data_IF_203273926163
#
_entry.id   IF_203273926163
#
_cell.length_a   1.000
_cell.length_b   1.000
_cell.length_c   1.000
_cell.angle_alpha   90.00
_cell.angle_beta   90.00
_cell.angle_gamma   90.00
#
_symmetry.space_group_name_H-M   'P 1'
#
loop_
_entity.id
_entity.type
_entity.pdbx_description
1 polymer ?
#
# COMPACT_ATOMS: atom_id res chain seq x y z
N UNK A 1 14.94 22.87 4.98
CA UNK A 1 16.58 22.96 3.75
C UNK A 1 16.18 22.47 2.35
N UNK A 2 16.27 23.08 1.66
CA UNK A 2 16.57 23.13 0.02
C UNK A 2 17.63 21.78 -0.72
N UNK A 3 16.66 20.34 -0.54
CA UNK A 3 17.72 19.85 -1.24
C UNK A 3 18.21 20.48 -2.57
N UNK A 4 19.57 20.66 -2.47
CA UNK A 4 20.51 21.40 -4.12
C UNK A 4 20.21 19.93 -5.25
N UNK A 5 19.06 20.60 -6.06
CA UNK A 5 18.69 20.08 -7.47
C UNK A 5 17.53 19.13 -7.59
N UNK A 6 16.90 19.47 -6.31
CA UNK A 6 15.38 18.82 -6.36
C UNK A 6 13.94 19.87 -5.84
N UNK A 7 14.05 20.65 -6.85
CA UNK A 7 12.91 21.75 -7.13
C UNK A 7 11.56 21.22 -6.33
N UNK A 8 11.09 20.12 -6.53
CA UNK A 8 9.61 19.16 -5.75
C UNK A 8 9.66 19.50 -4.35
N UNK A 9 10.64 18.41 -4.03
CA UNK A 9 10.78 18.48 -2.46
C UNK A 9 11.52 20.07 -1.52
N UNK A 10 11.20 20.66 -2.30
CA UNK A 10 11.92 22.55 -1.91
C UNK A 10 10.77 23.22 -1.32
N UNK A 11 9.47 22.88 -2.04
CA UNK A 11 8.51 22.91 -1.51
C UNK A 11 7.51 22.64 -0.45
N UNK A 12 6.86 23.65 0.06
CA UNK A 12 5.98 24.10 1.54
C UNK A 12 4.87 22.56 1.55
N UNK A 13 4.98 20.94 1.91
CA UNK A 13 4.62 19.77 2.18
C UNK A 13 3.44 19.94 2.25
N UNK A 14 3.05 20.67 3.60
CA UNK A 14 1.98 21.19 4.10
C UNK A 14 0.75 21.75 3.45
N UNK A 15 1.18 22.18 2.01
CA UNK A 15 0.10 22.62 0.82
C UNK A 15 0.52 21.98 -0.18
N UNK A 16 1.27 20.96 -0.82
CA UNK A 16 1.47 20.94 -2.06
C UNK A 16 1.39 19.44 -1.86
N UNK A 17 0.74 19.15 -3.29
CA UNK A 17 1.03 17.52 -3.84
C UNK A 17 2.39 17.43 -4.42
N UNK A 18 3.14 16.71 -3.83
CA UNK A 18 4.54 16.47 -4.56
C UNK A 18 4.65 14.82 -5.15
N UNK A 19 4.97 15.25 -6.70
CA UNK A 19 5.39 13.82 -6.82
C UNK A 19 6.46 13.28 -6.46
N UNK A 20 6.92 11.62 -6.54
CA UNK A 20 8.58 11.28 -6.47
C UNK A 20 8.66 9.93 -6.83
N UNK A 21 9.66 9.80 -7.17
CA UNK A 21 10.21 8.21 -7.45
C UNK A 21 10.02 7.40 -6.39
N UNK A 22 9.42 6.34 -6.22
CA UNK A 22 10.07 5.44 -5.42
C UNK A 22 10.38 4.06 -5.52
N UNK A 23 11.29 3.30 -4.74
CA UNK A 23 12.15 2.19 -4.81
C UNK A 23 10.42 1.18 -4.50
N UNK A 24 9.81 1.18 -4.16
CA UNK A 24 8.93 -0.14 -3.47
C UNK A 24 8.95 -1.16 -5.05
N UNK A 25 8.65 -0.42 -6.20
CA UNK A 25 8.33 -1.80 -6.95
C UNK A 25 9.58 -3.22 -7.18
N UNK A 26 10.90 -2.10 -7.42
CA UNK A 26 12.13 -2.72 -7.03
C UNK A 26 11.97 -3.76 -5.62
N UNK A 27 11.64 -3.28 -4.81
CA UNK A 27 11.90 -4.07 -3.74
C UNK A 27 10.65 -5.13 -3.93
N UNK A 28 9.73 -5.04 -4.27
CA UNK A 28 8.41 -6.10 -4.25
C UNK A 28 9.28 -7.03 -5.10
N UNK A 29 10.09 -7.10 -6.07
CA UNK A 29 10.99 -8.28 -7.01
C UNK A 29 11.69 -8.62 -6.35
N UNK A 30 12.06 -8.22 -5.09
CA UNK A 30 13.73 -9.01 -4.43
C UNK A 30 12.69 -9.99 -3.40
N UNK A 31 10.93 -9.66 -2.81
CA UNK A 31 10.37 -10.71 -2.68
C UNK A 31 9.92 -11.72 -3.27
N UNK A 32 9.47 -11.06 -4.29
CA UNK A 32 8.27 -12.12 -5.70
C UNK A 32 9.27 -12.04 -6.93
N UNK A 33 10.50 -12.85 -6.85
CA UNK A 33 11.12 -12.41 -7.94
C UNK A 33 10.15 -12.73 -9.39
N UNK A 34 9.29 -13.71 -9.64
CA UNK A 34 8.42 -13.16 -10.61
C UNK A 34 7.42 -11.89 -11.18
N UNK A 35 7.75 -11.20 -10.05
CA UNK A 35 7.29 -9.54 -10.52
C UNK A 35 8.71 -8.66 -10.76
N UNK A 36 9.85 -9.22 -10.68
CA UNK A 36 10.98 -8.21 -10.99
C UNK A 36 10.95 -7.81 -12.60
N UNK A 37 11.04 -6.65 -12.99
CA UNK A 37 10.99 -5.78 -13.76
C UNK A 37 9.43 -5.63 -14.33
N UNK A 38 8.41 -6.35 -13.84
CA UNK A 38 6.73 -5.93 -14.18
C UNK A 38 6.22 -4.97 -13.55
N UNK A 39 6.78 -4.72 -12.05
CA UNK A 39 6.53 -3.28 -11.66
C UNK A 39 6.85 -1.96 -11.61
N UNK A 40 6.10 -0.85 -11.68
CA UNK A 40 6.65 0.55 -11.97
C UNK A 40 5.92 1.04 -11.16
N UNK A 41 6.49 2.06 -10.54
CA UNK A 41 5.80 2.24 -9.36
C UNK A 41 6.12 3.94 -9.15
N UNK A 42 5.02 5.00 -8.67
CA UNK A 42 5.62 6.32 -8.17
C UNK A 42 4.80 6.61 -7.29
N UNK A 43 5.33 7.34 -6.12
CA UNK A 43 5.02 8.15 -5.02
C UNK A 43 3.88 9.71 -4.90
N UNK A 44 3.41 9.83 -4.33
CA UNK A 44 2.76 11.29 -4.08
C UNK A 44 2.47 11.25 -2.76
N UNK A 45 3.72 12.86 -1.98
CA UNK A 45 3.30 13.14 -0.89
C UNK A 45 2.25 14.31 -0.66
N UNK A 46 1.38 14.12 -0.15
CA UNK A 46 0.31 15.42 0.21
C UNK A 46 -0.09 15.46 1.81
N UNK A 47 -0.51 16.62 2.07
CA UNK A 47 -0.62 17.46 3.34
C UNK A 47 -1.37 16.32 3.96
N UNK A 48 -0.71 15.10 4.57
CA UNK A 48 -1.49 14.54 5.57
C UNK A 48 -0.71 14.44 6.80
N UNK A 49 -0.64 14.15 8.11
CA UNK A 49 0.42 14.00 8.99
C UNK A 49 1.06 12.52 8.92
N UNK A 50 -0.11 11.87 8.90
CA UNK A 50 0.51 10.28 8.86
C UNK A 50 -0.48 9.30 8.41
N UNK A 51 -0.33 8.28 7.77
CA UNK A 51 -1.41 7.52 7.09
C UNK A 51 -1.33 8.02 5.24
N UNK A 52 -0.80 6.22 4.28
CA UNK A 52 -0.66 6.43 3.16
C UNK A 52 -1.54 5.17 2.85
N UNK A 53 -1.84 5.48 1.07
CA UNK A 53 -2.44 4.64 0.83
C UNK A 53 -1.62 4.22 -0.47
N UNK A 54 -1.74 2.41 -0.80
CA UNK A 54 -0.81 1.96 -2.05
C UNK A 54 -2.16 1.76 -2.90
N UNK A 55 -1.90 2.41 -3.93
CA UNK A 55 -3.00 1.96 -5.04
C UNK A 55 -2.67 0.75 -6.17
N UNK A 56 -3.11 -0.48 -6.48
CA UNK A 56 -2.28 -0.86 -7.49
C UNK A 56 -3.14 -1.62 -8.56
N UNK A 57 -3.15 -1.01 -8.70
CA UNK A 57 -3.55 -1.12 -10.99
C UNK A 57 -2.73 -2.62 -11.39
N UNK A 58 -3.73 -3.78 -11.90
CA UNK A 58 -2.88 -4.58 -12.65
C UNK A 58 -3.90 -5.52 -13.96
N UNK A 59 -2.99 -5.61 -14.60
CA UNK A 59 -4.19 -6.63 -15.76
C UNK A 59 -4.11 -8.18 -15.12
N UNK A 60 -5.11 -9.04 -15.07
CA UNK A 60 -5.51 -10.13 -15.08
C UNK A 60 -6.29 -10.89 -15.71
N UNK A 61 -6.10 -12.25 -15.75
CA UNK A 61 -6.40 -13.07 -16.47
C UNK A 61 -7.52 -14.09 -15.90
N UNK A 62 -8.66 -14.34 -16.47
CA UNK A 62 -9.50 -15.75 -16.32
C UNK A 62 -10.91 -14.71 -15.71
N UNK A 63 -11.70 -15.60 -14.96
CA UNK A 63 -13.38 -14.96 -14.18
C UNK A 63 -12.96 -13.95 -13.34
N UNK A 64 -12.59 -12.42 -13.24
CA UNK A 64 -12.46 -11.85 -12.59
C UNK A 64 -13.81 -10.86 -11.74
N UNK A 65 -14.21 -11.05 -11.01
CA UNK A 65 -14.92 -10.32 -10.06
C UNK A 65 -14.69 -9.53 -8.87
N UNK A 66 -15.34 -8.35 -8.56
CA UNK A 66 -15.03 -7.52 -7.40
C UNK A 66 -15.57 -8.45 -6.07
N UNK A 67 -16.03 -9.06 -6.17
CA UNK A 67 -16.67 -10.31 -5.02
C UNK A 67 -15.47 -11.65 -4.93
N UNK A 68 -14.80 -11.59 -6.00
CA UNK A 68 -14.07 -13.13 -5.90
C UNK A 68 -12.44 -11.98 -5.74
N UNK A 69 -12.65 -11.09 -5.88
CA UNK A 69 -11.20 -10.57 -5.31
C UNK A 69 -11.10 -10.39 -3.80
N UNK A 70 -12.37 -9.27 -3.46
CA UNK A 70 -12.81 -9.32 -2.00
C UNK A 70 -12.67 -10.45 -1.14
N UNK A 71 -13.29 -11.51 -1.58
CA UNK A 71 -13.27 -12.82 -1.03
C UNK A 71 -12.15 -13.49 -0.78
N UNK A 72 -11.04 -13.28 -1.72
CA UNK A 72 -9.76 -13.60 -1.58
C UNK A 72 -8.83 -12.98 -0.85
N UNK A 73 -9.02 -11.73 -0.69
CA UNK A 73 -8.45 -10.78 0.12
C UNK A 73 -8.78 -10.96 1.95
N UNK A 74 -10.00 -10.96 1.91
CA UNK A 74 -10.77 -11.47 3.27
C UNK A 74 -9.94 -12.61 3.78
N UNK A 75 -9.90 -14.17 3.01
CA UNK A 75 -9.62 -15.08 3.46
C UNK A 75 -7.71 -15.12 3.85
N UNK A 76 -6.92 -14.05 3.38
CA UNK A 76 -6.06 -13.92 3.76
C UNK A 76 -5.27 -12.98 4.54
N UNK A 77 -6.44 -12.66 5.82
CA UNK A 77 -5.97 -12.02 6.54
C UNK A 77 -5.51 -12.47 7.65
N UNK A 78 -4.55 -11.18 8.39
CA UNK A 78 -3.76 -12.13 9.36
C UNK A 78 -3.38 -11.00 10.32
N UNK A 79 -2.56 -11.06 11.12
CA UNK A 79 -1.83 -10.37 12.44
C UNK A 79 -1.24 -8.77 11.48
N UNK A 80 -0.56 -9.31 10.49
CA UNK A 80 -0.17 -8.02 9.51
C UNK A 80 -1.10 -7.49 8.34
N UNK A 81 -2.00 -8.61 8.07
CA UNK A 81 -2.80 -7.60 7.11
C UNK A 81 -4.15 -8.22 7.20
N UNK A 82 -5.06 -6.46 7.63
CA UNK A 82 -5.94 -6.28 7.72
C UNK A 82 -6.88 -6.25 6.27
N UNK A 83 -8.12 -6.57 6.73
CA UNK A 83 -9.44 -6.50 5.68
C UNK A 83 -10.59 -5.30 6.48
N UNK A 84 -10.77 -4.29 5.29
CA UNK A 84 -11.87 -3.40 5.69
C UNK A 84 -13.18 -3.46 5.06
N UNK A 85 -14.39 -3.35 5.64
CA UNK A 85 -15.81 -3.32 5.14
C UNK A 85 -15.87 -1.31 5.06
N UNK A 86 -15.84 -0.93 6.10
CA UNK A 86 -16.03 0.90 6.51
C UNK A 86 -15.36 1.60 5.01
N UNK A 87 -16.12 2.62 5.11
CA UNK A 87 -15.66 3.98 4.38
C UNK A 87 -14.65 4.91 5.42
N UNK A 88 -13.38 4.28 5.02
CA UNK A 88 -12.28 5.06 5.95
C UNK A 88 -11.53 6.21 4.89
N UNK A 89 -10.55 6.90 6.09
CA UNK A 89 -10.08 8.09 5.19
C UNK A 89 -8.37 7.94 6.28
N UNK A 90 -7.93 8.78 5.50
CA UNK A 90 -6.13 8.67 6.31
C UNK A 90 -6.55 9.08 8.04
N UNK A 91 -7.13 9.36 8.57
CA UNK A 91 -7.04 10.12 9.78
C UNK A 91 -7.77 8.22 10.28
N UNK A 92 -8.27 7.92 10.03
CA UNK A 92 -8.88 6.33 10.57
C UNK A 92 -8.00 5.37 10.74
N UNK A 93 -6.75 5.43 10.05
CA UNK A 93 -5.59 4.51 9.73
C UNK A 93 -4.36 5.01 10.50
N UNK A 94 -4.32 5.91 11.36
CA UNK A 94 -3.75 6.36 12.08
C UNK A 94 -3.69 5.04 13.40
N UNK A 95 -2.20 4.90 13.90
CA UNK A 95 -1.92 4.11 14.73
C UNK A 95 -2.40 2.64 14.58
N UNK A 96 -3.03 2.55 13.48
CA UNK A 96 -2.95 0.62 13.21
C UNK A 96 -1.93 0.05 13.12
N UNK A 97 -2.40 -1.50 13.37
CA UNK A 97 -1.00 -2.22 13.83
C UNK A 97 -0.60 -3.04 12.35
N UNK A 98 -1.60 -3.13 11.67
CA UNK A 98 -1.88 -3.81 10.02
C UNK A 98 -0.19 -3.08 9.65
N UNK A 99 0.83 -3.94 9.05
CA UNK A 99 1.26 -3.60 7.88
C UNK A 99 0.64 -3.41 6.48
N UNK A 100 -0.91 -3.87 6.16
CA UNK A 100 -1.18 -3.22 4.92
C UNK A 100 -3.02 -3.84 5.45
N UNK A 101 -3.46 -2.67 5.37
CA UNK A 101 -5.47 -2.59 5.56
C UNK A 101 -5.53 -2.42 3.82
N UNK A 102 -6.42 -3.68 3.41
CA UNK A 102 -7.27 -3.49 1.97
C UNK A 102 -8.49 -3.33 2.65
N UNK A 103 -8.93 -1.91 1.71
CA UNK A 103 -10.07 -1.60 1.68
C UNK A 103 -10.92 -2.10 0.70
N UNK A 104 -11.95 -3.10 0.86
CA UNK A 104 -12.39 -3.75 0.01
C UNK A 104 -13.59 -2.93 -0.52
N UNK A 105 -14.33 -1.80 -0.22
CA UNK A 105 -14.72 -0.55 -0.59
C UNK A 105 -14.27 0.30 -2.30
N UNK A 106 -12.88 -0.31 -1.82
CA UNK A 106 -12.60 0.63 -3.20
C UNK A 106 -11.78 -0.54 -4.25
N UNK A 107 -12.04 -2.03 -4.10
CA UNK A 107 -12.24 -2.64 -4.88
C UNK A 107 -13.05 -2.31 -6.36
N UNK A 108 -12.35 -2.05 -7.83
CA UNK A 108 -12.48 -2.08 -9.04
C UNK A 108 -12.78 -3.28 -10.12
N UNK A 109 -12.99 -3.54 -10.76
CA UNK A 109 -12.46 -4.65 -12.07
C UNK A 109 -13.47 -4.10 -13.38
N UNK A 110 -12.52 -3.94 -14.29
CA UNK A 110 -13.06 -3.71 -15.78
C UNK A 110 -12.84 -4.62 -16.44
N UNK A 111 -13.25 -5.59 -17.60
CA UNK A 111 -13.16 -6.23 -18.75
C UNK A 111 -12.32 -5.00 -19.93
N UNK A 112 -11.38 -5.56 -20.13
CA UNK A 112 -10.31 -4.96 -21.50
C UNK A 112 -10.49 -6.10 -22.99
N UNK A 113 -10.94 -6.81 -22.73
CA UNK A 113 -11.08 -7.98 -23.63
C UNK A 113 -10.67 -8.78 -23.64
N UNK A 114 -10.60 -10.34 -24.57
CA UNK A 114 -10.06 -11.87 -24.36
C UNK A 114 -9.44 -11.90 -22.90
N UNK A 115 -10.45 -12.44 -22.42
CA UNK A 115 -10.65 -13.18 -21.03
C UNK A 115 -9.54 -12.35 -19.94
N UNK A 116 -8.97 -10.66 -20.06
CA UNK A 116 -8.12 -9.60 -19.02
C UNK A 116 -9.36 -8.76 -18.86
N UNK A 117 -8.78 -8.43 -17.60
CA UNK A 117 -10.02 -7.39 -16.73
C UNK A 117 -8.49 -6.55 -15.94
N UNK A 118 -8.58 -5.48 -16.07
CA UNK A 118 -7.79 -4.40 -15.61
C UNK A 118 -8.82 -4.33 -14.36
N UNK A 119 -8.16 -4.44 -13.31
CA UNK A 119 -7.82 -4.42 -11.62
C UNK A 119 -7.35 -3.28 -10.85
N UNK A 120 -8.03 -2.40 -10.13
CA UNK A 120 -6.97 -2.01 -9.11
C UNK A 120 -8.15 -1.87 -7.47
N UNK A 121 -7.27 -2.20 -6.49
CA UNK A 121 -7.19 -2.03 -5.47
C UNK A 121 -6.40 -1.38 -4.36
N UNK A 122 -7.42 -0.91 -3.44
CA UNK A 122 -6.72 0.25 -2.48
C UNK A 122 -6.22 -0.84 -1.35
N UNK A 123 -5.36 -0.29 -0.41
CA UNK A 123 -4.81 -0.62 0.96
C UNK A 123 -4.19 0.88 1.84
N UNK A 124 -4.26 0.19 3.00
CA UNK A 124 -3.92 1.98 3.69
C UNK A 124 -2.96 1.09 4.57
N UNK A 125 -1.82 1.74 4.71
CA UNK A 125 -0.72 1.70 6.05
C UNK A 125 -0.55 2.87 7.04
N UNK A 126 -0.33 2.56 8.06
CA UNK A 126 0.66 3.95 8.91
C UNK A 126 2.11 3.52 8.75
N UNK A 127 3.04 4.38 8.46
CA UNK A 127 4.06 4.46 8.45
C UNK A 127 5.39 4.61 9.14
N UNK A 128 4.43 4.69 10.38
CA UNK A 128 5.18 5.19 11.95
C UNK A 128 4.85 3.77 13.00
N UNK A 129 3.32 3.06 12.87
CA UNK A 129 3.45 2.22 13.63
C UNK A 129 3.76 0.71 13.66
N UNK A 130 3.78 -0.23 12.28
CA UNK A 130 4.34 -1.26 12.14
C UNK A 130 5.67 -0.95 12.41
N UNK A 131 6.19 -0.55 12.44
CA UNK A 131 7.77 -0.64 12.24
C UNK A 131 8.28 -0.34 13.73
N UNK A 132 7.54 0.51 14.82
CA UNK A 132 7.57 0.22 16.07
C UNK A 132 7.52 -1.12 16.38
N UNK A 133 6.23 -1.45 16.39
CA UNK A 133 5.56 -3.25 16.36
C UNK A 133 6.88 -3.99 16.61
N UNK A 134 7.30 -4.01 15.21
CA UNK A 134 8.74 -4.69 14.79
C UNK A 134 9.69 -4.32 16.09
N UNK A 135 9.81 -3.98 16.57
CA UNK A 135 10.90 -3.07 17.15
C UNK A 135 10.74 -3.62 18.72
N UNK A 136 9.69 -3.68 18.97
CA UNK A 136 9.05 -4.46 20.69
C UNK A 136 9.01 -5.80 20.35
N UNK A 137 8.65 -6.85 19.64
CA UNK A 137 8.51 -7.92 19.08
C UNK A 137 10.33 -8.50 19.13
N UNK A 138 11.29 -7.79 18.64
CA UNK A 138 12.07 -7.87 18.09
C UNK A 138 13.18 -7.66 19.55
N UNK A 139 12.84 -6.65 20.49
CA UNK A 139 13.36 -6.55 22.18
C UNK A 139 12.91 -7.59 22.95
N UNK A 140 11.91 -8.47 22.91
CA UNK A 140 11.66 -9.27 23.38
C UNK A 140 11.90 -10.64 23.51
N UNK A 141 12.19 -11.02 22.10
CA UNK A 141 13.20 -12.43 21.73
C UNK A 141 14.93 -12.09 22.38
N UNK A 142 14.74 -10.58 22.40
CA UNK A 142 16.04 -10.89 22.93
C UNK A 142 16.06 -10.82 24.36
N UNK A 143 15.15 -10.32 25.68
CA UNK A 143 15.50 -10.90 26.86
C UNK A 143 15.42 -12.40 27.04
N UNK A 144 14.91 -13.43 26.04
CA UNK A 144 14.52 -14.41 26.38
C UNK A 144 15.38 -15.61 25.92
N UNK A 145 16.52 -15.03 25.27
CA UNK A 145 17.87 -15.76 25.07
C UNK A 145 19.02 -15.44 25.65
#
# INVERSE_FOLDING_TARGET
PQRKGDLRRSRAAAVNIVPNSTGAAKAIGLVIPELNGKLIGSAQRVPTPTGSTTILTAVVKGDVTVDGINAAMKAAESDSFGYNEDQIVSSDIVGITYGSLFDSTQTMVSPIGDDLYQVQVVSWYDNETPTQARWLEQSNISELA
#
